data_IF_014941089811
#
_entry.id   IF_014941089811
#
_cell.length_a   1.000
_cell.length_b   1.000
_cell.length_c   1.000
_cell.angle_alpha   90.00
_cell.angle_beta   90.00
_cell.angle_gamma   90.00
#
_symmetry.space_group_name_H-M   'P 1'
#
loop_
_entity.id
_entity.type
_entity.pdbx_description
1 polymer ?
#
# COMPACT_ATOMS: atom_id res chain seq x y z
N UNK A 1 -9.83 17.63 -18.89
CA UNK A 1 -8.52 18.32 -18.04
C UNK A 1 -9.64 18.31 -16.80
N UNK A 2 -8.96 18.74 -15.50
CA UNK A 2 -9.51 19.10 -14.36
C UNK A 2 -9.58 20.34 -14.30
N UNK A 3 -10.75 20.98 -14.08
CA UNK A 3 -11.18 22.64 -14.04
C UNK A 3 -11.10 23.35 -12.69
N UNK A 4 -10.53 22.49 -11.67
CA UNK A 4 -10.36 23.21 -10.33
C UNK A 4 -9.50 22.49 -9.68
N UNK A 5 -8.53 21.83 -10.48
CA UNK A 5 -7.47 20.94 -9.86
C UNK A 5 -6.57 22.28 -8.80
N UNK A 6 -6.37 23.32 -8.89
CA UNK A 6 -5.13 24.41 -8.61
C UNK A 6 -6.10 24.58 -7.10
N UNK A 7 -7.40 24.21 -6.94
CA UNK A 7 -8.10 24.95 -5.75
C UNK A 7 -8.35 23.42 -4.93
N UNK A 8 -8.41 21.93 -5.48
CA UNK A 8 -8.79 21.72 -4.95
C UNK A 8 -7.67 20.52 -4.84
N UNK A 9 -6.19 20.30 -5.32
CA UNK A 9 -5.51 19.47 -5.21
C UNK A 9 -4.19 19.26 -4.28
N UNK A 10 -4.12 20.62 -3.83
CA UNK A 10 -3.04 20.84 -2.69
C UNK A 10 -3.00 19.52 -1.69
N UNK A 11 -4.28 18.91 -0.98
CA UNK A 11 -4.12 17.61 -0.42
C UNK A 11 -3.75 16.76 -1.14
N UNK A 12 -4.53 16.52 -2.08
CA UNK A 12 -3.86 14.55 -2.92
C UNK A 12 -2.47 14.74 -3.57
N UNK A 13 -1.74 15.69 -3.53
CA UNK A 13 -0.22 15.64 -4.05
C UNK A 13 0.55 15.63 -2.74
N UNK A 14 -0.17 15.80 -1.69
CA UNK A 14 0.71 15.56 -0.32
C UNK A 14 0.60 13.82 0.06
N UNK A 15 -0.28 13.60 -0.09
CA UNK A 15 -0.83 11.80 0.24
C UNK A 15 0.19 11.48 -0.57
N UNK A 16 0.25 9.57 0.24
CA UNK A 16 1.04 8.93 -1.25
C UNK A 16 -0.37 7.87 -2.03
N UNK A 17 0.13 7.64 -2.71
CA UNK A 17 -0.73 6.42 -3.37
C UNK A 17 -0.60 5.86 -4.57
N UNK A 18 -1.46 4.36 -4.01
CA UNK A 18 -0.29 3.11 -4.91
C UNK A 18 -1.35 2.10 -5.53
N UNK A 19 -0.80 1.88 -6.66
CA UNK A 19 -1.94 1.20 -8.08
C UNK A 19 -2.32 -0.05 -6.58
N UNK A 20 -3.78 -0.41 -6.91
CA UNK A 20 -3.83 -1.50 -5.97
C UNK A 20 -2.84 -2.89 -6.95
N UNK A 21 -2.86 -3.39 -8.34
CA UNK A 21 -1.96 -4.40 -8.70
C UNK A 21 -0.84 -4.54 -8.51
N UNK A 22 -0.35 -3.13 -7.67
CA UNK A 22 1.06 -3.30 -7.42
C UNK A 22 1.01 -3.65 -6.21
N UNK A 23 0.52 -2.97 -5.45
CA UNK A 23 0.57 -3.39 -3.97
C UNK A 23 0.55 -5.40 -3.94
N UNK A 24 -0.68 -5.59 -4.22
CA UNK A 24 -1.14 -7.41 -4.31
C UNK A 24 0.40 -7.88 -4.75
N UNK A 25 0.65 -7.51 -6.21
CA UNK A 25 2.30 -8.24 -6.74
C UNK A 25 2.96 -7.86 -6.19
N UNK A 26 3.47 -6.85 -4.69
CA UNK A 26 4.34 -6.70 -3.57
C UNK A 26 4.13 -7.91 -2.59
N UNK A 27 2.65 -7.65 -2.44
CA UNK A 27 2.49 -8.76 -0.83
C UNK A 27 2.94 -10.41 -1.62
N UNK A 28 2.35 -10.75 -2.60
CA UNK A 28 2.91 -12.20 -3.40
C UNK A 28 4.25 -11.99 -3.17
N UNK A 29 4.97 -11.26 -3.94
CA UNK A 29 6.46 -11.38 -3.65
C UNK A 29 7.70 -11.80 -2.63
N UNK A 30 6.48 -10.69 -1.46
CA UNK A 30 6.97 -10.81 0.04
C UNK A 30 6.82 -12.12 0.70
N UNK A 31 5.21 -12.43 0.04
CA UNK A 31 4.91 -13.74 0.86
C UNK A 31 5.90 -15.06 -0.11
N UNK A 32 6.35 -15.03 -1.49
CA UNK A 32 7.05 -15.98 -1.45
C UNK A 32 8.60 -15.99 -1.34
N UNK A 33 8.83 -14.85 -0.78
CA UNK A 33 10.48 -14.41 -0.31
C UNK A 33 10.37 -15.34 1.06
N UNK A 34 9.30 -15.06 1.99
CA UNK A 34 8.94 -15.79 3.15
C UNK A 34 9.29 -17.21 3.05
N UNK A 35 8.53 -17.80 2.43
CA UNK A 35 8.08 -19.44 2.48
C UNK A 35 9.06 -19.90 2.13
N UNK A 36 9.38 -18.92 0.70
CA UNK A 36 10.44 -20.12 0.14
C UNK A 36 12.71 -19.86 0.37
N UNK A 37 12.70 -19.27 1.39
CA UNK A 37 14.17 -18.99 1.97
C UNK A 37 14.22 -19.89 2.78
N UNK A 38 15.16 -21.17 2.43
CA UNK A 38 15.91 -22.18 3.58
C UNK A 38 16.37 -21.81 4.33
N UNK A 39 16.89 -20.68 4.38
CA UNK A 39 18.06 -20.41 5.48
C UNK A 39 17.63 -19.03 5.80
N UNK A 40 18.83 -18.54 6.35
CA UNK A 40 19.23 -16.98 6.64
C UNK A 40 18.67 -16.08 5.43
N UNK A 41 17.67 -15.38 5.92
CA UNK A 41 17.13 -14.00 5.18
C UNK A 41 18.28 -13.04 4.98
N UNK A 42 18.21 -12.47 3.84
CA UNK A 42 18.67 -11.52 3.44
C UNK A 42 18.51 -9.96 2.91
N UNK A 43 18.60 -9.29 3.48
CA UNK A 43 18.09 -7.89 3.13
C UNK A 43 18.26 -7.50 1.44
N UNK A 44 19.11 -7.98 1.08
CA UNK A 44 19.57 -8.36 -0.18
C UNK A 44 18.39 -8.47 -1.69
N UNK A 45 17.68 -9.11 -0.48
CA UNK A 45 16.59 -9.88 -1.60
C UNK A 45 15.07 -9.72 -0.94
N UNK A 46 15.19 -9.04 -0.30
CA UNK A 46 13.83 -8.39 0.31
C UNK A 46 13.61 -7.52 -0.87
N UNK A 47 12.26 -7.91 -0.97
CA UNK A 47 11.53 -7.45 -2.06
C UNK A 47 10.81 -6.08 -1.52
N UNK A 48 11.53 -4.99 -2.74
CA UNK A 48 11.50 -3.48 -2.01
C UNK A 48 9.83 -3.17 -2.02
N UNK A 49 9.05 -2.45 -1.38
CA UNK A 49 8.30 -1.98 -1.69
C UNK A 49 8.02 -0.76 -2.86
N UNK A 50 6.62 -0.50 -3.55
CA UNK A 50 6.54 0.07 -4.83
C UNK A 50 6.34 0.94 -4.25
N UNK A 51 6.81 2.18 -4.96
CA UNK A 51 7.18 3.66 -5.37
C UNK A 51 5.68 4.28 -5.47
N UNK A 52 5.23 5.34 -4.44
CA UNK A 52 4.27 6.33 -4.88
C UNK A 52 4.46 6.82 -5.78
N UNK A 53 3.20 7.08 -6.40
CA UNK A 53 2.89 7.71 -7.72
C UNK A 53 1.12 8.69 -7.68
N UNK A 54 1.19 9.91 -8.38
CA UNK A 54 0.01 10.25 -8.46
C UNK A 54 -0.87 9.64 -9.41
N UNK A 55 -2.16 9.27 -9.02
CA UNK A 55 -2.83 8.38 -9.84
C UNK A 55 -3.72 9.72 -10.84
N UNK A 56 -3.78 10.99 -10.75
CA UNK A 56 -4.02 11.69 -11.69
C UNK A 56 -3.35 12.69 -11.70
N UNK A 57 -3.88 13.72 -12.53
CA UNK A 57 -3.25 15.22 -12.34
C UNK A 57 -3.95 16.18 -13.40
N UNK A 58 -3.83 17.29 -13.15
CA UNK A 58 -4.65 18.47 -14.14
C UNK A 58 -4.85 17.68 -15.91
N UNK A 59 -4.14 17.80 -16.11
CA UNK A 59 -4.55 16.89 -17.86
C UNK A 59 -4.48 15.56 -17.81
N UNK A 60 -4.45 14.58 -17.38
CA UNK A 60 -4.61 13.21 -16.87
C UNK A 60 -5.77 13.09 -15.89
N UNK A 61 -6.96 12.27 -16.09
CA UNK A 61 -7.76 11.95 -15.16
C UNK A 61 -7.43 11.04 -14.81
N UNK A 62 -8.11 10.94 -13.05
CA UNK A 62 -7.56 9.14 -12.82
C UNK A 62 -8.68 7.97 -13.33
N UNK A 63 -7.60 6.72 -13.68
CA UNK A 63 -7.81 5.88 -14.50
C UNK A 63 -9.02 5.14 -14.21
N UNK A 64 -10.46 4.71 -14.93
CA UNK A 64 -11.92 4.13 -14.91
C UNK A 64 -11.69 2.96 -14.75
N UNK A 65 -10.28 2.26 -15.25
CA UNK A 65 -10.39 0.96 -15.08
C UNK A 65 -9.68 0.31 -14.04
N UNK A 66 -8.61 1.27 -13.01
CA UNK A 66 -8.12 0.65 -11.80
C UNK A 66 -8.68 1.02 -10.43
N UNK A 67 -8.05 0.17 -9.49
CA UNK A 67 -8.24 0.40 -8.37
C UNK A 67 -7.33 1.03 -7.65
N UNK A 68 -7.16 1.86 -6.61
CA UNK A 68 -5.70 2.49 -6.16
C UNK A 68 -6.44 2.85 -4.41
N UNK A 69 -4.91 3.00 -3.53
CA UNK A 69 -5.13 2.84 -2.12
C UNK A 69 -4.31 4.28 -2.35
N UNK A 70 -4.95 4.42 -1.11
CA UNK A 70 -4.25 6.20 -0.53
C UNK A 70 -3.82 5.83 0.96
N UNK A 71 -2.38 6.49 1.18
CA UNK A 71 -2.34 6.02 2.81
C UNK A 71 -3.06 6.95 3.63
N UNK A 72 -4.27 7.83 3.08
CA UNK A 72 -5.02 8.42 4.31
C UNK A 72 -6.31 7.81 3.97
N UNK A 73 -6.61 6.44 3.55
CA UNK A 73 -8.02 5.92 3.60
C UNK A 73 -7.82 5.06 3.95
N UNK A 74 -8.88 4.65 5.07
CA UNK A 74 -8.87 3.09 5.63
C UNK A 74 -7.50 3.15 6.46
N UNK A 75 -7.83 1.83 7.45
CA UNK A 75 -6.82 1.19 7.75
C UNK A 75 -5.49 0.47 7.18
N UNK A 76 -5.34 0.75 5.76
CA UNK A 76 -4.49 0.10 5.23
C UNK A 76 -3.06 0.08 5.24
N UNK A 77 -3.18 1.63 5.14
CA UNK A 77 -1.44 1.73 5.12
C UNK A 77 -0.93 1.72 6.88
N UNK A 78 -1.55 1.60 7.69
CA UNK A 78 -0.78 1.39 9.16
C UNK A 78 -0.50 0.04 8.86
N UNK A 79 -1.64 -0.93 8.83
CA UNK A 79 -1.08 -2.46 8.26
C UNK A 79 0.16 -2.45 7.74
N UNK A 80 -0.09 -1.77 6.42
CA UNK A 80 0.99 -2.18 5.70
C UNK A 80 2.54 -1.70 5.68
N UNK A 81 2.52 -0.13 7.14
CA UNK A 81 3.74 0.17 7.63
C UNK A 81 4.49 -0.71 8.88
N UNK A 82 2.96 -1.77 9.67
CA UNK A 82 3.59 -2.24 10.47
C UNK A 82 4.12 -3.91 9.73
N UNK A 83 3.54 -4.60 8.36
CA UNK A 83 4.20 -5.07 7.81
C UNK A 83 5.98 -5.34 7.03
N UNK A 84 5.78 -3.82 6.77
CA UNK A 84 6.82 -3.57 6.17
C UNK A 84 7.85 -3.26 7.86
N UNK A 85 8.14 -2.57 9.19
CA UNK A 85 8.33 -2.95 10.04
C UNK A 85 9.25 -4.34 9.96
N UNK A 86 7.81 -5.53 10.22
CA UNK A 86 8.16 -6.60 10.82
C UNK A 86 9.00 -7.30 9.32
N UNK A 87 8.62 -7.03 8.32
CA UNK A 87 9.95 -7.74 7.09
C UNK A 87 11.17 -7.21 7.50
N UNK A 88 11.16 -5.84 7.84
CA UNK A 88 12.57 -5.40 8.15
C UNK A 88 13.36 -5.80 9.30
N UNK A 89 12.59 -6.02 10.55
CA UNK A 89 13.13 -7.23 11.25
C UNK A 89 13.41 -8.67 11.02
N UNK A 90 12.52 -9.33 10.36
CA UNK A 90 13.17 -10.27 9.89
C UNK A 90 14.52 -11.06 9.56
N UNK A 91 14.93 -9.53 8.30
CA UNK A 91 16.30 -9.70 8.07
C UNK A 91 17.17 -9.11 9.12
N UNK A 92 16.98 -8.23 10.01
CA UNK A 92 17.62 -7.66 10.84
C UNK A 92 17.39 -7.95 12.32
N UNK A 93 17.78 -9.31 12.43
CA UNK A 93 17.14 -9.79 14.54
C UNK A 93 17.11 -9.28 15.29
N UNK A 94 18.59 -8.17 15.24
CA UNK A 94 19.06 -7.25 15.94
C UNK A 94 17.89 -6.02 16.47
N UNK A 95 17.13 -6.38 15.74
CA UNK A 95 16.03 -4.85 15.77
C UNK A 95 15.43 -5.76 17.08
N UNK A 96 15.19 -7.26 17.36
CA UNK A 96 14.30 -7.41 18.18
C UNK A 96 14.53 -7.12 19.56
N UNK A 97 15.64 -6.56 19.90
CA UNK A 97 16.02 -6.02 21.26
C UNK A 97 15.62 -4.41 21.37
N UNK A 98 14.55 -4.24 20.64
CA UNK A 98 13.83 -2.62 20.52
C UNK A 98 12.26 -3.19 20.84
N UNK A 99 12.45 -4.38 21.88
CA UNK A 99 11.24 -5.06 22.44
C UNK A 99 9.88 -4.83 21.60
N UNK A 100 9.13 -5.16 20.41
CA UNK A 100 8.30 -4.47 19.77
C UNK A 100 6.88 -5.69 20.24
N UNK A 101 5.79 -4.89 21.02
CA UNK A 101 4.95 -5.70 21.28
C UNK A 101 4.41 -7.34 20.74
N UNK A 102 4.27 -7.00 19.40
CA UNK A 102 3.76 -8.50 18.46
C UNK A 102 4.97 -9.77 18.11
N UNK A 103 5.95 -9.37 18.52
CA UNK A 103 7.12 -10.83 17.86
C UNK A 103 7.95 -10.31 18.78
N UNK A 104 8.35 -11.81 19.29
CA UNK A 104 9.80 -11.46 20.07
C UNK A 104 10.97 -11.99 19.47
N UNK A 105 10.93 -13.58 18.57
CA UNK A 105 11.79 -14.20 18.10
C UNK A 105 11.64 -13.82 16.15
N UNK A 106 12.68 -14.27 15.03
CA UNK A 106 13.15 -14.26 13.92
C UNK A 106 11.38 -15.03 13.61
N UNK A 107 11.29 -16.33 14.08
CA UNK A 107 9.76 -16.84 13.48
C UNK A 107 8.64 -16.30 13.94
N UNK A 108 8.59 -15.19 14.56
CA UNK A 108 7.67 -14.32 15.15
C UNK A 108 7.04 -13.26 13.93
N UNK A 109 8.01 -13.14 14.03
CA UNK A 109 7.92 -12.34 12.41
C UNK A 109 7.93 -12.95 11.12
N UNK A 110 8.32 -13.54 10.85
CA UNK A 110 7.50 -14.04 9.87
C UNK A 110 6.37 -14.61 9.91
N UNK A 111 5.75 -15.12 11.03
CA UNK A 111 4.26 -15.44 11.06
C UNK A 111 3.90 -14.56 11.07
N UNK A 112 3.86 -12.88 12.02
CA UNK A 112 3.07 -11.95 11.25
C UNK A 112 3.13 -11.44 10.23
N UNK A 113 4.53 -11.54 9.50
CA UNK A 113 4.46 -11.06 8.09
C UNK A 113 3.40 -12.05 7.28
N UNK A 114 3.01 -12.95 7.06
CA UNK A 114 2.38 -14.10 6.31
C UNK A 114 1.02 -13.62 6.92
N UNK A 115 0.73 -13.59 8.24
CA UNK A 115 -1.05 -13.31 9.15
C UNK A 115 -1.47 -11.52 8.08
N UNK A 116 -0.18 -10.68 8.22
CA UNK A 116 -0.67 -9.28 7.83
C UNK A 116 -0.60 -9.10 6.26
N UNK A 117 0.34 -9.82 5.57
CA UNK A 117 -0.02 -10.15 4.09
C UNK A 117 -1.35 -10.38 4.01
N UNK A 118 -1.80 -11.80 4.64
CA UNK A 118 -3.18 -12.00 4.29
C UNK A 118 -4.50 -11.30 4.45
N UNK A 119 -4.05 -10.42 5.71
CA UNK A 119 -5.50 -9.62 6.03
C UNK A 119 -5.13 -8.37 4.65
N UNK A 120 -4.22 -7.84 4.24
CA UNK A 120 -3.90 -6.49 3.43
C UNK A 120 -4.66 -7.64 1.81
N UNK A 121 -4.34 -8.27 1.77
CA UNK A 121 -5.16 -8.82 0.42
C UNK A 121 -6.60 -9.42 0.71
N UNK A 122 -7.20 -9.75 1.97
CA UNK A 122 -8.48 -9.30 2.12
C UNK A 122 -9.10 -8.17 2.20
N UNK A 123 -8.07 -6.65 2.88
CA UNK A 123 -8.72 -5.35 2.84
C UNK A 123 -8.69 -5.31 1.13
N UNK A 124 -7.82 -5.26 0.28
CA UNK A 124 -7.73 -5.09 -1.34
C UNK A 124 -8.88 -5.84 -1.69
N UNK A 125 -9.09 -6.84 -1.89
CA UNK A 125 -10.51 -7.87 -2.28
C UNK A 125 -11.71 -7.65 -1.64
N UNK A 126 -12.10 -6.70 -0.54
CA UNK A 126 -13.41 -6.70 -0.16
C UNK A 126 -13.80 -4.96 -0.04
N UNK A 127 -14.76 -5.11 -1.54
CA UNK A 127 -15.50 -3.60 -1.66
C UNK A 127 -15.77 -2.99 -0.21
N UNK A 128 -16.47 -3.58 0.50
CA UNK A 128 -17.18 -3.03 1.77
C UNK A 128 -16.19 -2.47 2.94
N UNK A 129 -15.10 -3.19 2.76
CA UNK A 129 -14.48 -1.94 3.73
C UNK A 129 -13.39 -0.34 2.95
N UNK A 130 -13.75 -0.45 1.71
CA UNK A 130 -13.60 1.10 1.37
C UNK A 130 -12.45 1.17 0.67
N UNK A 131 -11.46 0.47 1.04
CA UNK A 131 -10.16 0.65 1.10
C UNK A 131 -9.44 1.23 -0.11
N UNK A 132 -10.48 0.81 -1.45
CA UNK A 132 -9.67 0.82 -2.90
C UNK A 132 -10.70 2.21 -3.07
N UNK A 133 -9.95 3.43 -4.08
CA UNK A 133 -10.57 3.95 -4.60
C UNK A 133 -10.88 3.63 -6.25
N UNK A 134 -11.61 4.56 -6.40
CA UNK A 134 -12.27 4.16 -8.25
C UNK A 134 -12.29 5.77 -8.53
N UNK A 135 -12.65 5.64 -9.94
CA UNK A 135 -12.59 7.34 -10.23
C UNK A 135 -13.59 8.18 -9.73
N UNK A 136 -14.90 7.88 -9.33
CA UNK A 136 -15.88 8.36 -9.09
C UNK A 136 -15.57 9.26 -7.57
N UNK A 137 -15.54 7.62 -6.87
CA UNK A 137 -14.88 8.14 -5.67
C UNK A 137 -13.70 9.09 -5.50
N UNK A 138 -13.06 8.94 -6.27
CA UNK A 138 -11.94 9.88 -6.11
C UNK A 138 -12.02 11.61 -6.44
N UNK A 139 -13.01 11.71 -7.93
CA UNK A 139 -13.35 13.19 -7.90
C UNK A 139 -14.53 13.66 -7.07
N UNK A 140 -15.68 12.83 -6.39
CA UNK A 140 -16.44 13.18 -5.58
C UNK A 140 -15.42 13.45 -4.29
N UNK A 141 -14.94 12.79 -3.57
CA UNK A 141 -14.07 12.95 -2.25
C UNK A 141 -13.09 14.59 -2.58
N UNK A 142 -11.66 14.96 -3.68
CA UNK A 142 -11.76 15.49 -3.79
C UNK A 142 -12.51 16.92 -4.58
N UNK A 143 -13.62 16.98 -4.74
CA UNK A 143 -14.58 17.53 -5.10
C UNK A 143 -13.76 18.16 -6.69
N UNK A 144 -13.51 17.50 -7.43
CA UNK A 144 -12.82 17.93 -8.88
C UNK A 144 -13.82 17.58 -10.06
N UNK A 145 -13.45 17.99 -11.16
CA UNK A 145 -14.37 18.00 -11.81
C UNK A 145 -14.00 18.00 -13.58
N UNK A 146 -13.85 17.18 -14.17
CA UNK A 146 -13.21 16.72 -15.05
C UNK A 146 -14.03 17.08 -16.27
N UNK A 147 -13.11 18.06 -16.95
CA UNK A 147 -14.07 18.80 -18.53
C UNK A 147 -13.97 17.56 -19.64
N UNK A 148 -14.92 17.18 -20.52
CA UNK A 148 -14.41 16.44 -21.40
C UNK A 148 -14.19 17.62 -23.19
N UNK A 149 -13.28 17.97 -23.51
CA UNK A 149 -13.81 19.18 -24.98
C UNK A 149 -13.99 17.87 -25.74
N UNK A 150 -15.50 17.78 -26.06
CA UNK A 150 -16.70 17.16 -26.82
C UNK A 150 -16.24 17.18 -28.47
#
# INVERSE_FOLDING_TARGET
MYTNWNSNSATLITLKWYRVDTIASFLHELRQYIINTPGKFSATYLPKPPKSELPASMNERFPEAEGWLCEAIGDWNAKFDCLLLAANVMVNVNRLDRKYPEYKTAGDTEYYCILSINELLHMIASPELGEVIKQSAFEQRYALEWYDDA
#
